data_IF_434084339476
#
_entry.id   IF_434084339476
#
_cell.length_a   1.000
_cell.length_b   1.000
_cell.length_c   1.000
_cell.angle_alpha   90.00
_cell.angle_beta   90.00
_cell.angle_gamma   90.00
#
_symmetry.space_group_name_H-M   'P 1'
#
loop_
_entity.id
_entity.type
_entity.pdbx_description
1 polymer ?
#
# COMPACT_ATOMS: atom_id res chain seq x y z
N UNK A 1 2.13 21.95 -1.99
CA UNK A 1 3.17 21.79 -1.50
C UNK A 1 3.27 20.40 -1.88
N UNK A 2 3.49 19.65 -3.33
CA UNK A 2 3.12 18.29 -3.42
C UNK A 2 4.13 18.24 -4.17
N UNK A 3 5.25 19.09 -5.11
CA UNK A 3 6.50 18.59 -5.57
C UNK A 3 7.64 17.89 -4.97
N UNK A 4 7.67 18.69 -3.81
CA UNK A 4 8.54 17.83 -2.60
C UNK A 4 8.61 16.58 -2.54
N UNK A 5 7.14 15.75 -1.97
CA UNK A 5 6.38 14.65 -2.02
C UNK A 5 7.08 13.79 -3.30
N UNK A 6 6.75 14.24 -4.37
CA UNK A 6 6.72 13.76 -6.19
C UNK A 6 8.31 13.35 -6.24
N UNK A 7 9.06 14.46 -5.68
CA UNK A 7 10.74 14.53 -5.57
C UNK A 7 11.33 13.26 -4.66
N UNK A 8 10.75 13.28 -3.31
CA UNK A 8 10.93 12.47 -2.41
C UNK A 8 10.83 11.14 -2.94
N UNK A 9 9.31 10.86 -3.63
CA UNK A 9 9.38 9.28 -3.96
C UNK A 9 10.46 8.77 -5.52
N UNK A 10 10.47 9.81 -6.24
CA UNK A 10 11.55 10.05 -7.12
C UNK A 10 12.87 9.37 -7.19
N UNK A 11 13.53 10.10 -6.41
CA UNK A 11 14.97 9.82 -5.46
C UNK A 11 14.68 8.82 -4.35
N UNK A 12 13.86 8.16 -3.68
CA UNK A 12 14.08 6.76 -3.18
C UNK A 12 13.66 5.50 -3.78
N UNK A 13 14.59 5.08 -3.63
CA UNK A 13 15.43 3.70 -3.58
C UNK A 13 15.95 2.80 -2.47
N UNK A 14 16.20 1.77 -3.14
CA UNK A 14 16.94 0.60 -2.14
C UNK A 14 16.92 -0.63 -2.26
N UNK A 15 17.11 -1.52 -1.48
CA UNK A 15 17.26 -3.01 -1.60
C UNK A 15 16.31 -3.77 -0.60
N UNK A 16 15.92 -5.05 -0.71
CA UNK A 16 15.74 -6.05 0.63
C UNK A 16 16.52 -6.77 0.31
N UNK A 17 17.37 -6.92 1.48
CA UNK A 17 18.05 -8.37 2.02
C UNK A 17 17.29 -9.45 2.13
N UNK A 18 16.36 -10.81 1.45
CA UNK A 18 15.75 -11.06 1.63
C UNK A 18 16.77 -12.89 2.17
N UNK A 19 15.67 -13.51 2.96
CA UNK A 19 16.37 -14.68 3.07
C UNK A 19 15.29 -16.19 2.88
N UNK A 20 15.83 -17.23 2.68
CA UNK A 20 14.68 -18.26 1.88
C UNK A 20 14.28 -18.92 2.48
N UNK A 21 12.63 -19.33 2.43
CA UNK A 21 12.00 -19.87 3.16
C UNK A 21 12.79 -20.95 3.72
N UNK A 22 12.46 -21.58 4.95
CA UNK A 22 12.87 -22.83 5.33
C UNK A 22 15.16 -23.14 4.70
N UNK A 23 15.23 -21.95 4.70
CA UNK A 23 17.13 -22.25 4.72
C UNK A 23 17.58 -20.69 4.90
N UNK A 24 17.83 -20.71 6.22
CA UNK A 24 18.26 -19.01 6.99
C UNK A 24 19.48 -18.86 6.54
N UNK A 25 20.47 -19.94 5.88
CA UNK A 25 21.67 -20.04 5.18
C UNK A 25 21.67 -19.31 3.71
N UNK A 26 20.23 -18.98 3.60
CA UNK A 26 20.52 -18.63 1.70
C UNK A 26 20.15 -16.75 1.85
N UNK A 27 20.59 -16.34 1.19
CA UNK A 27 19.99 -14.76 1.08
C UNK A 27 20.05 -14.21 -0.59
N UNK A 28 19.21 -13.37 -0.35
CA UNK A 28 19.03 -12.72 -1.99
C UNK A 28 18.97 -11.22 -1.53
N UNK A 29 19.70 -10.26 -2.48
CA UNK A 29 19.11 -9.01 -2.82
C UNK A 29 18.21 -9.38 -3.73
N UNK A 30 16.92 -8.24 -3.65
CA UNK A 30 15.96 -7.66 -4.56
C UNK A 30 15.98 -5.88 -4.22
N UNK A 31 16.26 -5.49 -5.10
CA UNK A 31 16.49 -4.23 -5.59
C UNK A 31 14.74 -4.16 -5.58
N UNK A 32 14.46 -2.86 -5.33
CA UNK A 32 12.68 -2.12 -5.64
C UNK A 32 13.07 -0.62 -5.91
N UNK A 33 11.82 -0.16 -6.79
CA UNK A 33 12.10 1.55 -7.04
C UNK A 33 10.40 1.52 -7.09
N UNK A 34 10.15 3.12 -7.15
CA UNK A 34 8.72 3.22 -7.21
C UNK A 34 7.95 3.31 -8.59
N UNK A 35 6.99 3.56 -8.98
CA UNK A 35 6.46 3.38 -9.75
C UNK A 35 5.41 4.46 -10.01
N UNK A 36 5.57 5.48 -10.80
CA UNK A 36 4.45 7.01 -11.30
C UNK A 36 3.64 7.18 -11.96
N UNK A 37 2.77 7.00 -12.75
CA UNK A 37 1.76 7.39 -13.48
C UNK A 37 1.52 8.79 -13.94
N UNK A 38 2.29 9.27 -15.35
CA UNK A 38 1.88 11.58 -15.11
C UNK A 38 0.59 11.20 -15.26
N UNK A 39 -0.41 12.18 -14.20
CA UNK A 39 -1.38 12.63 -13.96
C UNK A 39 -2.53 12.94 -15.14
N UNK A 40 -3.62 12.74 -15.51
CA UNK A 40 -4.53 12.79 -16.41
C UNK A 40 -5.58 13.55 -15.97
N UNK A 41 -5.73 14.66 -16.79
CA UNK A 41 -6.71 15.74 -16.53
C UNK A 41 -8.51 15.43 -16.95
N UNK A 42 -8.57 14.21 -17.09
CA UNK A 42 -10.03 13.88 -17.43
C UNK A 42 -10.60 13.16 -16.30
N UNK A 43 -10.04 12.80 -15.03
CA UNK A 43 -10.08 12.29 -13.83
C UNK A 43 -11.42 13.23 -13.22
N UNK A 44 -11.91 12.82 -12.74
CA UNK A 44 -13.23 13.44 -11.54
C UNK A 44 -12.91 13.07 -10.26
N UNK A 45 -11.84 13.99 -9.74
CA UNK A 45 -10.92 13.56 -8.23
C UNK A 45 -11.67 14.57 -7.37
N UNK A 46 -12.66 13.56 -6.22
CA UNK A 46 -13.28 14.42 -5.28
C UNK A 46 -11.98 15.75 -4.36
N UNK A 47 -12.64 16.52 -4.23
CA UNK A 47 -12.02 18.07 -3.21
C UNK A 47 -11.66 17.33 -1.65
N UNK A 48 -10.97 16.45 -1.55
CA UNK A 48 -10.86 15.89 0.08
C UNK A 48 -9.45 15.46 0.87
N UNK A 49 -8.91 15.79 1.80
CA UNK A 49 -7.91 14.70 2.21
C UNK A 49 -6.68 15.26 1.46
N UNK A 50 -6.62 16.04 0.70
CA UNK A 50 -5.03 16.23 0.05
C UNK A 50 -5.47 14.83 -1.38
N UNK A 51 -6.60 14.46 -1.50
CA UNK A 51 -6.59 13.61 -2.91
C UNK A 51 -6.57 14.27 -4.05
N UNK A 52 -7.32 15.18 -4.75
CA UNK A 52 -7.00 15.87 -5.72
C UNK A 52 -5.91 16.37 -5.86
N UNK A 53 -5.07 17.14 -5.04
CA UNK A 53 -3.68 17.06 -4.74
C UNK A 53 -2.50 15.91 -5.45
N UNK A 54 -2.86 14.96 -4.45
CA UNK A 54 -1.78 13.81 -5.42
C UNK A 54 -1.87 13.59 -6.55
N UNK A 55 -3.18 13.66 -7.20
CA UNK A 55 -3.97 13.17 -8.91
C UNK A 55 -3.57 13.91 -9.51
N UNK A 56 -3.54 15.29 -9.22
CA UNK A 56 -2.70 16.28 -9.43
C UNK A 56 -1.38 15.88 -10.04
N UNK A 57 -0.61 15.43 -9.34
CA UNK A 57 1.03 14.73 -9.86
C UNK A 57 1.06 13.43 -10.23
N UNK A 58 0.00 12.38 -9.93
CA UNK A 58 0.26 11.22 -10.47
C UNK A 58 -0.80 10.52 -10.46
N UNK A 59 -1.57 9.85 -11.76
CA UNK A 59 -2.49 9.35 -11.55
C UNK A 59 -2.87 7.55 -11.59
N UNK A 60 -1.25 7.22 -10.92
CA UNK A 60 -0.97 6.15 -9.74
C UNK A 60 -0.11 6.07 -9.16
N UNK A 61 0.23 5.38 -8.25
CA UNK A 61 1.43 5.24 -8.10
C UNK A 61 1.93 3.69 -7.12
N UNK A 62 3.12 3.18 -7.75
CA UNK A 62 3.19 1.93 -7.22
C UNK A 62 4.46 1.99 -5.87
N UNK A 63 4.54 1.14 -4.53
CA UNK A 63 5.56 1.58 -4.06
C UNK A 63 5.77 0.39 -3.38
N UNK A 64 7.49 0.71 -3.71
CA UNK A 64 8.49 -0.97 -3.66
C UNK A 64 7.99 -1.73 -4.74
N UNK A 65 7.99 -1.76 -5.89
CA UNK A 65 7.91 -2.58 -6.85
C UNK A 65 9.00 -3.26 -7.38
N UNK A 66 9.27 -4.52 -7.07
CA UNK A 66 10.29 -5.50 -8.00
C UNK A 66 10.22 -5.88 -9.02
N UNK A 67 10.20 -5.30 -10.29
CA UNK A 67 10.11 -6.25 -11.60
C UNK A 67 10.14 -7.13 -11.69
N UNK A 68 11.41 -7.49 -11.25
CA UNK A 68 11.36 -9.41 -11.16
C UNK A 68 10.34 -10.17 -10.90
N UNK A 69 10.12 -10.08 -9.67
CA UNK A 69 9.18 -11.13 -8.72
C UNK A 69 8.03 -10.29 -9.25
N UNK A 70 7.44 -9.21 -9.78
CA UNK A 70 6.05 -9.02 -9.86
C UNK A 70 5.19 -8.18 -8.49
N UNK A 71 6.24 -7.58 -7.98
CA UNK A 71 5.82 -7.95 -6.32
C UNK A 71 5.56 -6.33 -5.98
N UNK A 72 4.72 -5.85 -5.18
CA UNK A 72 5.23 -4.05 -4.42
C UNK A 72 4.17 -4.45 -3.27
N UNK A 73 4.26 -3.29 -2.63
CA UNK A 73 3.99 -3.40 -1.10
C UNK A 73 2.78 -2.38 -1.12
N UNK A 74 2.80 -1.44 -2.28
CA UNK A 74 1.16 -0.74 -2.01
C UNK A 74 1.21 -0.31 -3.62
N UNK A 75 -0.16 -0.33 -4.30
CA UNK A 75 -0.69 0.01 -5.38
C UNK A 75 -2.09 1.00 -4.99
N UNK A 76 -1.73 2.59 -5.42
CA UNK A 76 -2.68 3.43 -5.53
C UNK A 76 -2.75 3.58 -6.73
N UNK A 77 -4.45 3.01 -7.02
CA UNK A 77 -4.78 2.73 -8.65
C UNK A 77 -5.20 3.96 -9.08
N UNK A 78 -5.58 4.30 -10.47
CA UNK A 78 -6.00 5.45 -11.36
C UNK A 78 -7.83 5.26 -10.72
N UNK A 79 -7.99 6.43 -10.60
CA UNK A 79 -9.59 7.10 -10.71
C UNK A 79 -10.59 6.42 -11.75
N UNK A 80 -10.30 5.47 -13.05
CA UNK A 80 -10.98 4.62 -13.63
C UNK A 80 -11.08 3.67 -13.40
N UNK A 81 -9.90 2.94 -11.90
CA UNK A 81 -10.06 1.75 -11.81
C UNK A 81 -10.79 1.69 -10.43
N UNK A 82 -11.04 2.68 -9.38
CA UNK A 82 -11.97 2.85 -8.34
C UNK A 82 -13.28 1.80 -8.11
N UNK A 83 -14.07 1.67 -9.11
CA UNK A 83 -15.38 0.86 -9.23
C UNK A 83 -14.91 -0.47 -8.99
N UNK A 84 -13.94 -0.91 -9.83
CA UNK A 84 -13.50 -2.37 -9.82
C UNK A 84 -12.55 -3.01 -8.56
N UNK A 85 -11.90 -1.82 -7.81
CA UNK A 85 -11.27 -1.90 -6.64
C UNK A 85 -12.74 -1.89 -5.93
N UNK A 86 -13.77 -1.18 -5.64
CA UNK A 86 -14.49 -1.07 -5.00
C UNK A 86 -15.61 -2.23 -4.84
N UNK A 87 -15.95 -2.83 -6.05
CA UNK A 87 -16.40 -4.82 -6.06
C UNK A 87 -15.79 -5.44 -5.16
N UNK A 88 -14.43 -5.47 -5.64
CA UNK A 88 -13.78 -6.85 -5.19
C UNK A 88 -14.13 -6.51 -3.55
N UNK A 89 -13.17 -5.30 -2.87
CA UNK A 89 -13.75 -4.91 -1.48
C UNK A 89 -15.16 -5.24 -1.16
N UNK A 90 -16.28 -4.65 -1.13
CA UNK A 90 -17.57 -5.36 -1.11
C UNK A 90 -18.11 -6.62 -1.29
N UNK A 91 -16.60 -7.23 -1.86
CA UNK A 91 -16.94 -8.71 -2.39
C UNK A 91 -16.86 -9.67 -1.27
N UNK A 92 -16.13 -8.64 0.21
CA UNK A 92 -15.38 -9.28 1.06
C UNK A 92 -16.84 -9.01 2.51
N UNK A 93 -17.04 -7.64 2.45
CA UNK A 93 -18.24 -7.14 3.18
C UNK A 93 -19.75 -7.45 3.08
N UNK A 94 -20.09 -7.46 1.58
CA UNK A 94 -21.17 -8.33 1.56
C UNK A 94 -21.33 -10.20 1.52
N UNK A 95 -20.37 -10.13 2.21
CA UNK A 95 -20.70 -11.84 2.84
C UNK A 95 -21.11 -11.73 4.69
N UNK A 96 -21.24 -10.63 4.82
CA UNK A 96 -21.28 -10.16 6.37
C UNK A 96 -22.70 -10.14 6.75
N UNK A 97 -23.37 -10.82 7.39
CA UNK A 97 -25.19 -10.44 7.91
C UNK A 97 -24.76 -8.76 8.76
N UNK A 98 -25.98 -8.77 9.09
CA UNK A 98 -26.10 -7.60 9.53
C UNK A 98 -25.75 -7.30 11.39
N UNK A 99 -25.38 -8.33 11.77
CA UNK A 99 -25.56 -8.12 13.18
C UNK A 99 -23.42 -8.17 13.35
N UNK A 100 -22.99 -9.08 12.52
CA UNK A 100 -21.61 -8.88 12.01
C UNK A 100 -21.34 -7.47 11.40
N UNK A 101 -21.90 -6.91 10.67
CA UNK A 101 -21.35 -5.74 9.66
C UNK A 101 -21.50 -4.75 10.84
N UNK A 102 -22.53 -4.71 12.41
CA UNK A 102 -22.25 -4.00 13.25
C UNK A 102 -21.46 -4.26 14.42
N UNK A 103 -20.87 -5.21 14.61
CA UNK A 103 -19.75 -6.01 15.39
C UNK A 103 -18.52 -5.32 14.61
N UNK A 104 -18.40 -5.47 13.36
CA UNK A 104 -16.74 -5.09 12.78
C UNK A 104 -16.75 -4.03 11.86
N UNK A 105 -17.34 -3.32 10.94
CA UNK A 105 -17.50 -2.04 10.40
C UNK A 105 -17.82 -0.96 11.17
N UNK A 106 -16.26 -0.25 10.64
CA UNK A 106 -16.03 1.17 11.79
C UNK A 106 -17.23 2.00 11.28
N UNK A 107 -17.68 2.99 12.34
CA UNK A 107 -18.96 3.48 11.81
C UNK A 107 -18.60 4.60 10.70
N UNK A 108 -17.86 4.42 10.24
CA UNK A 108 -17.47 5.75 8.92
C UNK A 108 -17.95 4.94 7.23
N UNK A 109 -18.12 3.55 7.59
CA UNK A 109 -18.55 2.36 6.48
C UNK A 109 -19.14 3.14 5.71
N UNK A 110 -19.03 2.88 4.12
CA UNK A 110 -19.95 3.69 3.32
C UNK A 110 -19.97 5.16 3.02
N UNK A 111 -18.78 5.70 3.69
CA UNK A 111 -18.55 7.02 3.61
C UNK A 111 -16.89 7.17 3.03
N UNK A 112 -16.68 6.17 2.12
CA UNK A 112 -15.07 6.09 1.65
C UNK A 112 -15.00 5.76 0.07
N UNK A 113 -13.65 5.92 -0.31
CA UNK A 113 -13.65 5.48 -1.89
C UNK A 113 -12.68 4.38 -1.07
N UNK A 114 -12.23 2.95 -2.77
CA UNK A 114 -11.58 2.41 -2.55
C UNK A 114 -10.86 3.05 -3.40
N UNK A 115 -8.81 3.58 -3.34
CA UNK A 115 -8.03 4.22 -3.77
C UNK A 115 -6.95 2.94 -4.33
N UNK A 116 -6.82 2.33 -3.69
CA UNK A 116 -6.02 1.27 -4.37
C UNK A 116 -5.62 -0.15 -3.93
N UNK A 117 -4.51 -0.58 -3.61
CA UNK A 117 -4.50 -2.15 -2.55
C UNK A 117 -3.02 -2.64 -2.28
N UNK A 118 -3.06 -3.37 -1.23
CA UNK A 118 -2.01 -4.42 -1.17
C UNK A 118 -1.83 -4.99 -2.25
N UNK A 119 -0.94 -5.07 -3.08
CA UNK A 119 -1.13 -6.76 -4.01
C UNK A 119 -0.58 -7.84 -3.83
N UNK A 120 -1.70 -8.69 -4.20
CA UNK A 120 -1.62 -10.41 -3.78
C UNK A 120 -2.02 -10.39 -2.41
N UNK A 121 -2.87 -9.62 -1.35
CA UNK A 121 -2.98 -9.70 -0.36
C UNK A 121 -4.19 -9.71 0.11
N UNK A 122 -5.25 -8.99 -0.98
CA UNK A 122 -6.73 -8.82 -0.48
C UNK A 122 -7.32 -7.53 0.20
N UNK A 123 -6.14 -6.92 0.92
CA UNK A 123 -6.22 -5.59 1.40
C UNK A 123 -6.26 -4.40 0.28
N UNK A 124 -7.28 -3.41 1.15
CA UNK A 124 -7.79 -2.49 0.44
C UNK A 124 -7.09 -0.95 1.16
N UNK A 125 -6.61 -0.04 0.09
CA UNK A 125 -6.71 0.93 0.56
C UNK A 125 -7.94 1.98 0.45
N UNK A 126 -8.23 3.17 1.47
CA UNK A 126 -9.44 3.45 1.34
C UNK A 126 -9.46 5.08 1.73
N UNK A 127 -10.46 5.81 1.19
CA UNK A 127 -10.41 6.94 2.04
C UNK A 127 -11.73 7.91 2.12
N UNK A 128 -11.32 7.88 3.15
CA UNK A 128 -13.35 8.52 4.21
C UNK A 128 -13.50 9.77 2.86
N UNK A 129 -14.64 10.27 3.09
CA UNK A 129 -15.56 10.53 2.50
C UNK A 129 -16.18 11.51 2.91
N UNK A 130 -16.37 11.88 4.40
CA UNK A 130 -16.83 12.47 5.18
C UNK A 130 -16.91 12.11 6.24
N UNK A 131 -17.12 13.23 7.41
CA UNK A 131 -17.65 13.07 8.52
C UNK A 131 -15.83 13.84 9.27
N UNK A 132 -16.18 13.61 10.77
CA UNK A 132 -14.36 14.35 11.33
C UNK A 132 -13.43 13.96 10.70
N UNK A 133 -12.84 12.71 10.12
CA UNK A 133 -11.92 11.59 8.93
C UNK A 133 -11.74 11.89 7.97
N UNK A 134 -12.45 12.90 7.55
CA UNK A 134 -12.50 12.95 5.89
C UNK A 134 -11.30 13.47 5.42
N UNK A 135 -10.75 12.90 4.78
CA UNK A 135 -9.57 12.03 4.01
C UNK A 135 -8.38 11.52 4.01
N UNK A 136 -9.22 11.08 5.60
CA UNK A 136 -8.02 10.21 6.44
C UNK A 136 -8.03 8.69 5.36
N UNK A 137 -6.91 7.94 5.45
CA UNK A 137 -6.44 6.81 4.22
C UNK A 137 -6.43 5.66 5.47
N UNK A 138 -7.30 4.44 5.13
CA UNK A 138 -6.75 3.09 6.10
C UNK A 138 -6.91 1.84 4.71
N UNK A 139 -6.19 1.09 5.56
CA UNK A 139 -6.14 -0.27 5.03
C UNK A 139 -6.95 -0.93 6.07
N UNK A 140 -8.25 -1.51 4.88
CA UNK A 140 -8.83 -3.17 5.11
C UNK A 140 -7.59 -3.97 5.05
N UNK A 141 -7.33 -4.62 6.15
CA UNK A 141 -6.74 -5.99 6.53
C UNK A 141 -7.81 -7.61 6.50
N UNK A 142 -7.79 -8.01 5.45
CA UNK A 142 -8.94 -9.23 5.30
C UNK A 142 -8.54 -10.09 6.24
N UNK A 143 -7.62 -10.91 6.54
CA UNK A 143 -7.28 -11.68 7.24
C UNK A 143 -8.23 -11.75 8.71
N UNK A 144 -7.52 -10.51 9.47
CA UNK A 144 -8.28 -10.17 10.54
C UNK A 144 -9.67 -9.15 10.70
N UNK A 145 -10.00 -8.82 9.53
CA UNK A 145 -11.06 -7.73 9.45
C UNK A 145 -10.70 -6.50 10.02
N UNK A 146 -9.93 -6.15 9.82
CA UNK A 146 -9.42 -5.08 10.83
C UNK A 146 -9.17 -3.57 9.43
N UNK A 147 -9.67 -2.19 10.15
CA UNK A 147 -9.44 -0.83 9.52
C UNK A 147 -8.31 -0.36 10.02
N UNK A 148 -7.33 -0.74 9.20
CA UNK A 148 -6.22 0.17 10.17
C UNK A 148 -5.75 1.44 9.44
N UNK A 149 -5.58 2.53 10.48
CA UNK A 149 -5.14 4.01 10.18
C UNK A 149 -3.89 4.19 9.51
N UNK A 150 -3.81 4.19 8.23
CA UNK A 150 -2.43 4.59 7.47
C UNK A 150 -1.81 6.08 7.58
N UNK A 151 -3.08 6.91 7.54
CA UNK A 151 -2.27 8.40 7.37
C UNK A 151 -3.60 8.90 8.01
N UNK A 152 -3.43 10.46 8.18
CA UNK A 152 -4.22 11.83 7.73
C UNK A 152 -4.80 12.26 6.26
N UNK A 153 -3.78 11.54 5.37
CA UNK A 153 -4.51 11.96 3.97
C UNK A 153 -3.74 11.17 3.27
N UNK A 154 -3.60 11.02 1.85
CA UNK A 154 -2.83 10.48 0.87
C UNK A 154 -1.43 10.51 0.58
N UNK A 155 -1.37 11.51 0.97
CA UNK A 155 -0.17 12.42 1.22
C UNK A 155 0.66 12.02 2.62
N UNK A 156 0.10 12.07 4.03
CA UNK A 156 0.57 11.12 4.86
C UNK A 156 0.93 10.41 4.89
N UNK A 157 0.19 9.16 4.36
CA UNK A 157 0.24 7.97 4.04
C UNK A 157 1.22 7.52 3.52
N UNK A 158 1.60 8.25 1.91
CA UNK A 158 2.77 7.63 1.11
C UNK A 158 3.63 8.40 2.01
N UNK A 159 4.01 9.66 2.65
CA UNK A 159 5.46 9.97 3.57
C UNK A 159 5.60 8.87 4.14
N UNK A 160 4.82 8.41 5.44
CA UNK A 160 5.16 7.47 6.37
C UNK A 160 5.39 5.99 5.47
N UNK A 161 4.92 5.68 4.40
CA UNK A 161 4.97 4.75 3.55
C UNK A 161 6.51 4.45 3.27
N UNK A 162 7.04 5.88 2.53
CA UNK A 162 8.81 5.76 2.26
C UNK A 162 9.99 5.97 3.50
N UNK A 163 8.97 6.36 4.59
CA UNK A 163 10.12 6.41 5.80
C UNK A 163 9.72 4.86 6.99
N UNK A 164 9.31 4.02 6.68
CA UNK A 164 8.96 2.82 7.75
C UNK A 164 9.93 3.01 8.85
N UNK A 165 8.89 2.66 9.91
CA UNK A 165 9.33 2.19 11.16
C UNK A 165 9.67 0.16 11.26
N UNK A 166 10.08 -0.11 11.99
CA UNK A 166 10.11 -1.06 12.27
C UNK A 166 8.61 -2.41 11.97
N UNK A 167 7.84 -1.44 12.73
CA UNK A 167 6.91 -2.43 12.87
C UNK A 167 5.77 -2.19 10.99
N UNK A 168 6.16 -1.00 10.36
CA UNK A 168 5.26 -0.89 8.90
C UNK A 168 6.43 -2.01 8.23
N UNK A 169 7.53 -2.02 8.61
CA UNK A 169 8.19 -2.78 7.67
C UNK A 169 7.75 -4.02 7.88
N UNK A 170 7.46 -4.50 8.69
CA UNK A 170 7.43 -5.83 9.40
C UNK A 170 6.33 -6.27 8.25
N UNK A 171 4.69 -5.45 8.70
CA UNK A 171 3.86 -5.46 8.11
C UNK A 171 3.64 -5.33 6.36
N UNK A 172 4.47 -4.30 5.89
CA UNK A 172 4.93 -4.54 4.50
C UNK A 172 5.22 -5.79 3.72
N UNK A 173 6.11 -6.38 4.74
CA UNK A 173 7.13 -7.37 4.28
C UNK A 173 6.64 -8.69 4.13
N UNK A 174 5.35 -8.95 5.14
CA UNK A 174 4.34 -10.09 5.52
C UNK A 174 4.05 -10.61 4.38
N UNK A 175 3.25 -8.75 3.32
CA UNK A 175 2.50 -9.33 2.34
C UNK A 175 3.48 -9.78 0.48
N UNK A 176 4.77 -9.24 1.24
CA UNK A 176 5.51 -9.59 -0.04
C UNK A 176 6.07 -11.23 0.01
N UNK A 177 6.06 -11.28 -1.15
CA UNK A 177 7.03 -12.83 -1.89
C UNK A 177 7.77 -13.04 -3.12
N UNK A 178 8.78 -12.95 -2.62
CA UNK A 178 9.55 -12.95 -3.63
C UNK A 178 10.20 -14.56 -3.81
N UNK A 179 9.79 -14.74 -5.74
CA UNK A 179 9.61 -15.99 -6.26
C UNK A 179 11.40 -16.18 -7.21
N UNK A 180 11.88 -16.71 -7.37
CA UNK A 180 13.24 -16.96 -8.19
C UNK A 180 12.27 -17.36 -9.59
N UNK A 181 11.79 -17.22 -10.64
CA UNK A 181 11.55 -17.88 -11.48
C UNK A 181 11.57 -19.48 -12.20
N UNK A 182 12.89 -19.74 -11.88
CA UNK A 182 13.34 -21.12 -12.30
C UNK A 182 13.26 -22.09 -11.02
N UNK A 183 12.76 -21.67 -9.86
CA UNK A 183 12.91 -22.18 -8.28
C UNK A 183 11.41 -22.27 -7.99
N UNK A 184 10.66 -23.27 -7.21
CA UNK A 184 9.59 -23.03 -6.14
C UNK A 184 10.14 -22.07 -4.61
N UNK A 185 11.77 -21.90 -5.01
CA UNK A 185 12.09 -21.26 -3.90
C UNK A 185 11.49 -19.64 -3.74
N UNK A 186 10.78 -19.68 -2.47
CA UNK A 186 10.50 -18.56 -2.07
C UNK A 186 11.21 -17.52 -0.85
N UNK A 187 10.91 -16.40 -0.71
CA UNK A 187 11.86 -15.62 0.07
C UNK A 187 11.15 -14.65 1.22
N UNK A 188 11.63 -14.14 2.14
CA UNK A 188 10.92 -13.44 3.27
C UNK A 188 11.94 -12.12 3.14
N UNK A 189 11.27 -10.72 2.89
CA UNK A 189 12.58 -9.49 3.12
C UNK A 189 12.56 -9.42 4.62
N UNK A 190 13.89 -9.38 4.87
CA UNK A 190 14.55 -9.52 6.14
C UNK A 190 14.69 -7.98 6.41
N UNK A 191 15.60 -7.55 5.94
CA UNK A 191 16.17 -6.02 6.06
C UNK A 191 15.56 -5.10 4.63
N UNK A 192 14.75 -3.78 5.14
CA UNK A 192 14.44 -2.70 3.94
C UNK A 192 16.30 -2.18 4.00
N UNK A 193 17.12 -2.16 3.12
CA UNK A 193 18.30 -1.06 3.07
C UNK A 193 17.97 0.38 2.00
N UNK A 194 17.69 1.43 2.72
CA UNK A 194 17.42 2.75 2.05
C UNK A 194 18.63 3.02 1.50
N UNK A 195 18.99 3.70 0.02
CA UNK A 195 19.92 4.45 -0.65
C UNK A 195 20.75 5.52 0.29
N UNK A 196 19.79 6.44 1.79
CA UNK A 196 20.25 7.31 2.45
C UNK A 196 21.11 6.08 3.55
N UNK A 197 21.43 5.32 3.34
CA UNK A 197 22.57 4.14 5.00
C UNK A 197 21.32 3.72 5.71
N UNK A 198 20.28 4.45 5.80
CA UNK A 198 19.02 2.92 6.87
C UNK A 198 19.01 2.16 6.39
N UNK A 199 18.82 1.44 7.60
CA UNK A 199 18.51 -0.57 7.98
C UNK A 199 17.31 -0.14 8.55
N UNK A 200 16.64 -1.07 8.22
CA UNK A 200 15.40 -1.37 9.06
C UNK A 200 14.90 -2.62 8.43
N UNK A 201 15.29 -3.40 10.32
CA UNK A 201 15.32 -5.04 9.79
C UNK A 201 13.78 -5.72 10.54
N UNK A 202 13.32 -6.19 9.93
CA UNK A 202 11.79 -7.19 10.66
C UNK A 202 12.41 -8.08 11.35
N UNK A 203 11.68 -8.53 12.84
CA UNK A 203 11.79 -9.36 14.09
C UNK A 203 11.13 -10.06 13.92
N UNK A 204 10.50 -11.35 12.19
CA UNK A 204 9.82 -12.33 12.16
C UNK A 204 10.58 -13.55 12.00
#
# INVERSE_FOLDING_TARGET
MDKELLQKIKGHHGEFLCEAIGSESKEKIVRFKHHIEPPQSSFSVPNIGGLREFYDLASSLTLYSCEKDNEAAFYIAKPEQWETLENEFSGWTNMLDEDEKEAVLPDWYGEHIVIGEIPASGNYILVITDGFEAGATYEFEHDGFEFIKLGNSITDFVQKALDPDEAAFTNMASHMRFIDGESDQQWWARELRHHHGKVITNNV
#
